data_IF_833063396149
#
_entry.id   IF_833063396149
#
_cell.length_a   1.000
_cell.length_b   1.000
_cell.length_c   1.000
_cell.angle_alpha   90.00
_cell.angle_beta   90.00
_cell.angle_gamma   90.00
#
_symmetry.space_group_name_H-M   'P 1'
#
loop_
_entity.id
_entity.type
_entity.pdbx_description
1 polymer ?
#
# COMPACT_ATOMS: atom_id res chain seq x y z
N UNK A 1 -21.43 -14.84 2.06
CA UNK A 1 -20.19 -14.21 1.38
C UNK A 1 -19.18 -13.70 2.83
N UNK A 2 -18.10 -14.48 3.18
CA UNK A 2 -17.33 -13.67 4.13
C UNK A 2 -16.83 -12.97 3.87
N UNK A 3 -16.01 -11.69 4.17
CA UNK A 3 -15.64 -10.86 3.93
C UNK A 3 -14.03 -11.17 4.77
N UNK A 4 -13.14 -10.96 3.72
CA UNK A 4 -11.87 -10.75 4.16
C UNK A 4 -11.44 -9.66 4.76
N UNK A 5 -10.69 -9.98 5.96
CA UNK A 5 -10.62 -8.75 6.71
C UNK A 5 -9.68 -7.78 6.20
N UNK A 6 -10.00 -6.38 7.05
CA UNK A 6 -9.23 -5.09 6.14
C UNK A 6 -7.67 -5.19 6.41
N UNK A 7 -7.16 -5.44 7.42
CA UNK A 7 -5.88 -6.24 7.53
C UNK A 7 -5.68 -7.14 8.05
N UNK A 8 -4.34 -7.56 7.71
CA UNK A 8 -4.07 -9.10 8.35
C UNK A 8 -2.27 -8.66 8.37
N UNK A 9 -1.82 -9.33 9.92
CA UNK A 9 -0.05 -9.33 9.67
C UNK A 9 -0.04 -10.65 10.11
N UNK A 10 0.94 -10.85 9.25
CA UNK A 10 1.75 -12.50 8.70
C UNK A 10 2.83 -12.22 9.79
N UNK A 11 3.36 -12.68 10.57
CA UNK A 11 4.29 -12.83 11.22
C UNK A 11 4.72 -11.47 11.78
N UNK A 12 5.99 -11.11 12.32
CA UNK A 12 6.41 -9.68 12.99
C UNK A 12 6.22 -8.72 12.12
N UNK A 13 6.72 -9.14 10.94
CA UNK A 13 7.56 -7.76 10.09
C UNK A 13 6.31 -7.66 8.89
N UNK A 14 5.59 -8.55 8.21
CA UNK A 14 4.41 -8.47 6.95
C UNK A 14 3.15 -7.79 7.69
N UNK A 15 3.04 -6.85 6.35
CA UNK A 15 1.21 -6.44 6.93
C UNK A 15 0.64 -6.24 5.76
N UNK A 16 0.12 -6.80 5.50
CA UNK A 16 -1.40 -6.71 4.63
C UNK A 16 -2.59 -5.65 5.11
N UNK A 17 -2.18 -4.66 4.09
CA UNK A 17 -3.62 -3.98 3.66
C UNK A 17 -4.43 -3.53 2.67
N UNK A 18 -5.68 -3.04 2.68
CA UNK A 18 -6.03 -2.37 1.19
C UNK A 18 -6.26 -1.48 0.79
N UNK A 19 -5.71 -0.24 1.62
CA UNK A 19 -5.26 1.00 1.35
C UNK A 19 -4.36 0.71 2.64
N UNK A 20 -4.51 1.80 3.61
CA UNK A 20 -3.53 1.86 4.95
C UNK A 20 -4.17 1.09 6.50
N UNK A 21 -3.08 1.20 7.31
CA UNK A 21 -3.47 0.49 8.09
C UNK A 21 -4.63 0.82 8.77
N UNK A 22 -4.79 2.00 8.78
CA UNK A 22 -5.63 2.54 9.80
C UNK A 22 -7.57 2.84 8.98
N UNK A 23 -7.26 3.55 7.23
CA UNK A 23 -8.47 3.34 6.44
C UNK A 23 -8.18 2.64 5.15
N UNK A 24 -8.73 1.93 4.74
CA UNK A 24 -9.49 1.05 3.72
C UNK A 24 -9.48 1.71 2.45
N UNK A 25 -9.50 3.24 2.18
CA UNK A 25 -10.21 4.02 1.02
C UNK A 25 -8.76 4.66 0.51
N UNK A 26 -8.03 4.67 1.67
CA UNK A 26 -7.28 6.20 1.80
C UNK A 26 -5.82 4.94 0.78
N UNK A 27 -5.11 6.35 0.18
CA UNK A 27 -4.12 6.12 -0.81
C UNK A 27 -2.96 5.69 -0.08
N UNK A 28 -2.00 4.73 -0.22
CA UNK A 28 -0.56 4.59 1.14
C UNK A 28 0.47 4.81 0.37
N UNK A 29 0.65 4.79 -0.96
CA UNK A 29 1.62 4.82 -2.22
C UNK A 29 1.51 6.40 -2.63
N UNK A 30 0.47 7.11 -2.93
CA UNK A 30 0.18 8.00 -3.06
C UNK A 30 -0.19 8.91 -2.71
N UNK A 31 -0.04 10.39 -2.94
CA UNK A 31 -0.55 11.52 -2.42
C UNK A 31 -1.07 12.21 -3.76
N UNK A 32 -2.93 12.59 -2.94
CA UNK A 32 -3.55 13.36 -3.62
C UNK A 32 -2.82 15.11 -3.62
N UNK A 33 -1.92 15.25 -4.65
CA UNK A 33 -1.97 16.93 -4.81
C UNK A 33 -2.84 17.99 -5.93
N UNK A 34 -2.68 18.77 -5.69
CA UNK A 34 -3.36 19.97 -6.72
C UNK A 34 -3.33 19.82 -8.14
N UNK A 35 -2.26 18.37 -8.82
CA UNK A 35 -1.85 18.60 -10.16
C UNK A 35 -2.86 16.82 -10.45
N UNK A 36 -3.22 16.30 -9.45
CA UNK A 36 -3.45 14.79 -9.43
C UNK A 36 -2.48 13.59 -8.32
N UNK A 37 -2.40 12.68 -8.86
CA UNK A 37 -1.65 12.01 -7.85
C UNK A 37 -0.17 11.88 -8.24
N UNK A 38 0.49 12.34 -6.89
CA UNK A 38 1.95 11.90 -6.83
C UNK A 38 2.25 10.49 -6.42
N UNK A 39 3.58 10.50 -6.29
CA UNK A 39 4.08 9.43 -5.23
C UNK A 39 4.19 9.74 -3.96
N UNK A 40 4.03 8.74 -2.95
CA UNK A 40 3.93 9.69 -1.62
C UNK A 40 5.57 9.65 -1.17
N UNK A 41 6.35 10.00 -0.48
CA UNK A 41 7.22 10.62 -0.06
C UNK A 41 7.64 9.55 1.07
N UNK A 42 9.07 9.43 1.57
CA UNK A 42 9.36 8.21 2.86
C UNK A 42 8.94 8.92 3.67
N UNK A 43 8.76 9.71 4.15
CA UNK A 43 8.51 10.35 5.64
C UNK A 43 6.78 10.19 5.47
N UNK A 44 6.08 10.05 4.49
CA UNK A 44 4.36 9.86 4.82
C UNK A 44 4.65 8.82 4.67
N UNK A 45 5.38 7.38 4.08
CA UNK A 45 5.43 5.96 4.34
C UNK A 45 6.06 5.56 5.63
N UNK A 46 4.71 4.46 6.53
CA UNK A 46 5.65 4.27 7.87
C UNK A 46 5.16 2.93 8.01
N UNK A 47 5.90 1.60 7.59
CA UNK A 47 6.13 0.30 7.88
C UNK A 47 7.29 -0.51 7.32
N UNK A 48 7.66 -1.89 7.72
CA UNK A 48 8.23 -2.55 7.74
C UNK A 48 8.43 -3.30 6.07
N UNK A 49 7.17 -4.49 6.20
CA UNK A 49 6.98 -4.93 4.62
C UNK A 49 5.51 -4.64 4.57
N UNK A 50 5.00 -4.17 3.49
CA UNK A 50 3.63 -3.49 3.20
C UNK A 50 3.30 -3.79 1.91
N UNK A 51 2.18 -5.21 1.67
CA UNK A 51 1.67 -4.97 0.40
C UNK A 51 0.03 -4.20 0.99
N UNK A 52 -0.17 -3.28 -0.43
CA UNK A 52 -1.12 -2.67 -0.52
C UNK A 52 -1.70 -2.83 -2.21
N UNK A 53 -2.77 -2.38 -1.69
CA UNK A 53 -3.90 -2.30 -3.03
C UNK A 53 -4.37 -1.01 -3.91
N UNK A 54 -5.72 -1.47 -3.95
CA UNK A 54 -6.60 -0.08 -4.40
C UNK A 54 -6.10 0.70 -5.70
N UNK A 55 -4.71 1.25 -5.72
CA UNK A 55 -4.88 2.24 -6.66
C UNK A 55 -4.55 1.49 -8.43
N UNK A 56 -4.54 0.42 -8.26
CA UNK A 56 -4.57 -0.59 -9.45
C UNK A 56 -3.34 -0.70 -10.18
N UNK A 57 -2.17 0.18 -9.67
CA UNK A 57 -1.13 0.32 -10.55
C UNK A 57 0.32 -0.32 -9.77
N UNK A 58 1.09 -1.02 -10.31
CA UNK A 58 2.05 -1.55 -10.08
C UNK A 58 3.55 -0.69 -9.19
N UNK A 59 3.63 -0.64 -8.20
CA UNK A 59 4.81 -0.20 -7.86
C UNK A 59 5.51 -1.09 -6.66
N UNK A 60 6.75 -0.46 -6.42
CA UNK A 60 7.62 -1.05 -5.27
C UNK A 60 8.56 0.05 -4.54
N UNK A 61 8.62 0.37 -3.90
CA UNK A 61 9.26 0.89 -2.90
C UNK A 61 10.23 0.25 -1.62
N UNK A 62 11.46 0.55 -1.76
CA UNK A 62 12.61 -0.05 -0.43
C UNK A 62 13.19 1.56 0.09
N UNK A 63 12.45 0.84 1.03
CA UNK A 63 13.04 2.28 2.23
C UNK A 63 13.98 1.72 3.59
N UNK A 64 15.33 2.04 4.09
CA UNK A 64 15.98 2.11 5.21
C UNK A 64 15.87 0.04 5.72
N UNK A 65 16.57 0.15 6.35
CA UNK A 65 17.10 -1.95 6.56
C UNK A 65 16.13 -3.07 6.09
N UNK A 66 16.34 -3.16 5.06
CA UNK A 66 15.37 -4.14 4.41
C UNK A 66 14.21 -4.10 4.62
N UNK A 67 13.14 -2.62 4.56
CA UNK A 67 11.89 -2.19 4.62
C UNK A 67 11.08 -2.12 3.07
N UNK A 68 10.37 -3.13 2.36
CA UNK A 68 9.40 -2.73 0.94
C UNK A 68 8.30 -2.61 1.12
N UNK A 69 7.63 -1.97 0.60
CA UNK A 69 5.92 -1.80 0.31
C UNK A 69 6.19 -1.98 -1.45
N UNK A 70 4.83 -3.35 -1.18
CA UNK A 70 4.68 -3.84 -2.90
C UNK A 70 3.25 -2.86 -3.06
N UNK A 71 2.35 -2.56 -4.19
CA UNK A 71 1.25 -2.86 -4.86
C UNK A 71 1.44 -3.71 -5.86
N UNK A 72 1.46 -4.84 -6.00
CA UNK A 72 0.48 -5.85 -7.34
C UNK A 72 0.08 -5.12 -8.80
N UNK A 73 -0.80 -4.14 -8.62
CA UNK A 73 -1.88 -3.90 -8.61
C UNK A 73 -2.59 -4.51 -9.05
N UNK A 74 -3.67 -4.17 -9.95
CA UNK A 74 -4.85 -5.21 -10.65
C UNK A 74 -5.00 -6.23 -11.49
N UNK A 75 -5.43 -7.13 -11.39
CA UNK A 75 -5.82 -8.26 -12.50
C UNK A 75 -6.59 -8.15 -13.34
N UNK A 76 -7.83 -7.47 -12.69
CA UNK A 76 -8.85 -7.23 -13.15
C UNK A 76 -9.09 -5.91 -14.14
N UNK A 77 -8.13 -4.80 -13.72
CA UNK A 77 -8.63 -3.43 -14.11
C UNK A 77 -7.00 -2.95 -14.12
N UNK A 78 -6.15 -3.13 -15.00
CA UNK A 78 -4.78 -2.68 -14.68
C UNK A 78 -4.55 -1.01 -15.00
N UNK A 79 -3.71 -1.00 -14.43
CA UNK A 79 -3.34 0.95 -15.04
C UNK A 79 -1.79 1.18 -14.35
#
# INVERSE_FOLDING_TARGET
MTRLPTTLRLESDILLVHGTPTSGPAYFLETVAVGGLRPATRAEIVARLIQCGHTHIQRMVAFGKGRLVLNPGSVGLPG
#
